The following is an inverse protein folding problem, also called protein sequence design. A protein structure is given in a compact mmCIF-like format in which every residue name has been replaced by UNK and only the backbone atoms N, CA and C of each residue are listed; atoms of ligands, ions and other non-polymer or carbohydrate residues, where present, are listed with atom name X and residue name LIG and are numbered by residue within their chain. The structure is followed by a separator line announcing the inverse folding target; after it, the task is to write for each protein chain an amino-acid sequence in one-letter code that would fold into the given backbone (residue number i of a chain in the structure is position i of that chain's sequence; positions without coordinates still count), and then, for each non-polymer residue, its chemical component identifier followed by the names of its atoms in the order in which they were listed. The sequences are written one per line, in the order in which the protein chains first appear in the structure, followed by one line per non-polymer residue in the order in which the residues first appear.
data_IF_217626885091
#
_entry.id   IF_217626885091
#
_cell.length_a   1.000
_cell.length_b   1.000
_cell.length_c   1.000
_cell.angle_alpha   90.00
_cell.angle_beta   90.00
_cell.angle_gamma   90.00
#
_symmetry.space_group_name_H-M   'P 1'
#
loop_
_entity.id
_entity.type
_entity.pdbx_description
1 polymer ?
#
# COMPACT_ATOMS: atom_id res chain seq x y z
N UNK A 1 -4.62 -42.64 -2.44
CA UNK A 1 -4.55 -41.50 -2.48
C UNK A 1 -5.37 -40.58 -2.04
N UNK A 2 -4.96 -39.84 -1.03
CA UNK A 2 -5.64 -38.78 -0.58
C UNK A 2 -6.12 -37.51 -1.50
N UNK A 3 -7.46 -37.38 -1.13
CA UNK A 3 -7.62 -36.40 -2.53
C UNK A 3 -6.14 -34.96 -2.15
N UNK A 4 -5.57 -33.99 -2.44
CA UNK A 4 -4.94 -32.77 -2.44
C UNK A 4 -6.63 -31.90 -1.31
N UNK A 5 -6.13 -31.79 -0.12
CA UNK A 5 -6.61 -30.94 0.43
C UNK A 5 -6.81 -29.44 0.33
N UNK A 6 -7.57 -29.02 0.46
CA UNK A 6 -7.99 -27.71 -0.38
C UNK A 6 -6.94 -26.43 -0.24
N UNK A 7 -7.01 -26.75 -1.98
CA UNK A 7 -5.67 -25.41 -2.27
C UNK A 7 -5.28 -24.47 -2.15
N UNK A 8 -4.77 -23.88 -1.55
CA UNK A 8 -4.52 -22.71 -0.71
C UNK A 8 -4.85 -21.38 -1.64
N UNK A 9 -6.41 -20.86 -1.04
CA UNK A 9 -7.35 -20.40 -1.83
C UNK A 9 -6.17 -19.20 -3.02
N UNK A 10 -6.34 -19.23 -4.57
CA UNK A 10 -5.76 -18.11 -5.15
C UNK A 10 -5.95 -16.97 -5.00
N UNK A 11 -5.60 -16.04 -4.22
CA UNK A 11 -5.70 -14.71 -4.14
C UNK A 11 -5.57 -13.96 -5.42
N UNK A 12 -4.79 -14.00 -6.07
CA UNK A 12 -4.41 -12.98 -7.39
C UNK A 12 -5.26 -13.19 -8.33
N UNK A 13 -6.52 -13.90 -8.38
CA UNK A 13 -7.50 -14.38 -9.49
C UNK A 13 -8.54 -13.09 -8.63
N UNK A 14 -8.28 -12.71 -7.74
CA UNK A 14 -9.64 -11.87 -7.16
C UNK A 14 -10.33 -10.89 -8.32
N UNK A 15 -11.12 -9.97 -8.20
CA UNK A 15 -11.29 -8.80 -9.00
C UNK A 15 -10.13 -7.59 -9.03
N UNK A 16 -10.36 -6.94 -9.65
CA UNK A 16 -9.61 -5.34 -9.50
C UNK A 16 -10.33 -4.43 -8.63
N UNK A 17 -11.72 -4.68 -8.68
CA UNK A 17 -12.46 -3.58 -7.98
C UNK A 17 -12.54 -3.75 -6.48
N UNK A 18 -12.62 -5.21 -6.02
CA UNK A 18 -12.48 -5.96 -4.54
C UNK A 18 -10.70 -5.59 -4.41
N UNK A 19 -9.68 -6.14 -5.37
CA UNK A 19 -8.48 -5.71 -4.67
C UNK A 19 -8.75 -4.57 -4.23
N UNK A 20 -8.82 -2.98 -5.00
CA UNK A 20 -8.82 -1.96 -5.12
C UNK A 20 -9.81 -1.54 -3.45
N UNK A 21 -10.88 -2.14 -3.24
CA UNK A 21 -11.62 -1.68 -2.31
C UNK A 21 -10.72 -2.45 -0.89
N UNK A 22 -10.03 -3.31 -1.16
CA UNK A 22 -9.27 -3.56 0.03
C UNK A 22 -8.21 -2.56 0.56
N UNK A 23 -7.65 -2.17 -0.87
CA UNK A 23 -6.44 -1.68 -1.08
C UNK A 23 -6.66 0.21 -0.55
N UNK A 24 -7.68 0.68 -0.51
CA UNK A 24 -7.95 1.69 -0.12
C UNK A 24 -8.33 2.28 1.31
N UNK A 25 -8.35 1.10 2.12
CA UNK A 25 -7.98 0.72 3.39
C UNK A 25 -5.84 0.89 4.33
N UNK A 26 -5.59 0.85 3.07
CA UNK A 26 -3.81 1.00 3.70
C UNK A 26 -3.59 2.18 3.36
N UNK A 27 -2.65 2.49 4.08
CA UNK A 27 -1.62 3.26 4.13
C UNK A 27 -0.57 3.61 3.02
N UNK A 28 -0.07 4.57 2.30
CA UNK A 28 0.74 4.56 1.22
C UNK A 28 1.92 3.60 1.29
N UNK A 29 2.00 3.56 2.72
CA UNK A 29 3.86 2.59 2.69
C UNK A 29 3.36 1.23 2.88
N UNK A 30 1.92 0.87 2.87
CA UNK A 30 1.73 -0.74 3.40
C UNK A 30 1.51 -0.81 1.35
N UNK A 31 0.97 -0.07 0.89
CA UNK A 31 0.95 0.26 -0.94
C UNK A 31 2.33 -0.62 -1.32
N UNK A 32 3.10 0.44 -1.33
CA UNK A 32 4.38 0.70 -1.20
C UNK A 32 5.25 -0.42 -1.31
N UNK A 33 5.70 -0.87 0.18
CA UNK A 33 6.06 -2.06 0.95
C UNK A 33 5.28 -3.35 0.39
N UNK A 34 4.32 -3.65 0.36
CA UNK A 34 3.51 -4.53 0.66
C UNK A 34 2.85 -5.03 -0.75
N UNK A 35 1.65 -4.47 -0.68
CA UNK A 35 0.54 -4.53 -1.93
C UNK A 35 1.09 -4.80 -3.44
N UNK A 36 2.29 -4.37 -3.35
CA UNK A 36 3.12 -4.02 -4.74
C UNK A 36 4.12 -5.25 -5.22
N UNK A 37 4.31 -5.87 -3.82
CA UNK A 37 5.27 -7.02 -3.94
C UNK A 37 4.53 -7.94 -4.20
N UNK A 38 3.42 -8.53 -3.62
CA UNK A 38 2.57 -9.70 -3.66
C UNK A 38 2.67 -10.85 -5.31
N UNK A 39 2.29 -9.92 -5.91
CA UNK A 39 1.72 -10.76 -7.29
C UNK A 39 1.47 -9.41 -8.51
N UNK A 40 0.97 -9.68 -9.61
CA UNK A 40 1.36 -8.81 -11.12
C UNK A 40 -0.14 -7.92 -10.89
N UNK A 41 -1.36 -8.82 -10.52
CA UNK A 41 -2.53 -8.10 -10.25
C UNK A 41 -2.97 -7.50 -9.21
N UNK A 42 -1.91 -7.60 -8.14
CA UNK A 42 -1.84 -6.52 -7.03
C UNK A 42 -0.84 -5.32 -7.47
N UNK A 43 -0.33 -5.68 -7.78
CA UNK A 43 0.67 -4.46 -8.26
C UNK A 43 0.06 -3.52 -9.11
N UNK A 44 -0.80 -4.24 -10.36
CA UNK A 44 -1.43 -3.20 -10.92
C UNK A 44 -2.51 -2.51 -10.17
N UNK A 45 -3.59 -3.04 -9.39
CA UNK A 45 -4.18 -2.51 -8.74
C UNK A 45 -3.71 -1.75 -7.51
N UNK A 46 -2.39 -1.92 -7.33
CA UNK A 46 -2.15 -0.67 -6.28
C UNK A 46 -1.61 0.62 -6.92
N UNK A 47 -1.27 0.41 -8.21
CA UNK A 47 -1.43 1.81 -8.79
C UNK A 47 -2.55 2.36 -9.29
N UNK A 48 -4.10 1.95 -8.95
CA UNK A 48 -5.32 2.77 -9.45
C UNK A 48 -5.03 3.78 -9.17
N UNK A 49 -5.25 4.96 -9.78
CA UNK A 49 -5.00 6.36 -9.27
C UNK A 49 -5.80 6.74 -8.13
N UNK A 50 -7.10 6.11 -7.87
CA UNK A 50 -7.81 6.69 -7.05
C UNK A 50 -7.45 6.38 -5.57
N UNK A 51 -6.45 5.30 -5.35
CA UNK A 51 -5.74 4.85 -4.61
C UNK A 51 -4.94 5.87 -3.68
N UNK A 52 -4.81 6.79 -4.68
CA UNK A 52 -3.66 8.03 -4.64
C UNK A 52 -4.09 9.06 -4.65
N UNK A 53 -5.57 9.69 -4.17
CA UNK A 53 -5.94 10.51 -4.52
C UNK A 53 -5.73 11.20 -2.99
N UNK A 54 -5.99 10.35 -2.07
CA UNK A 54 -6.08 10.42 -0.33
C UNK A 54 -4.48 9.88 0.00
N UNK A 55 -3.37 10.31 0.40
CA UNK A 55 -2.46 9.86 0.44
C UNK A 55 -1.99 10.08 1.84
N UNK A 56 -1.78 8.66 2.80
CA UNK A 56 -1.48 8.41 4.35
C UNK A 56 -0.16 8.24 4.44
N UNK A 57 0.79 8.63 4.80
CA UNK A 57 1.76 8.15 4.99
C UNK A 57 2.10 8.08 6.53
N UNK A 58 1.96 6.76 7.21
CA UNK A 58 2.05 6.30 8.42
C UNK A 58 3.38 5.61 8.33
N UNK A 59 3.95 6.20 9.46
CA UNK A 59 5.65 5.63 9.46
C UNK A 59 5.57 4.92 11.00
N UNK A 60 5.02 3.22 11.08
CA UNK A 60 5.30 2.98 12.16
C UNK A 60 6.86 2.32 12.39
N UNK A 61 6.68 1.94 14.12
CA UNK A 61 8.06 1.59 14.33
C UNK A 61 8.88 0.62 13.24
N UNK A 62 8.27 -0.36 13.17
CA UNK A 62 8.86 -1.35 12.59
C UNK A 62 8.87 -1.52 10.84
N UNK A 63 8.67 -0.06 10.73
CA UNK A 63 9.25 0.03 9.18
C UNK A 63 9.96 0.09 9.45
N UNK A 64 10.92 -0.61 8.57
CA UNK A 64 12.69 -0.43 8.21
C UNK A 64 13.11 0.59 7.59
N UNK A 65 12.63 1.51 7.13
CA UNK A 65 12.85 2.46 5.92
C UNK A 65 14.16 3.43 6.77
N UNK A 66 15.26 3.71 6.00
CA UNK A 66 15.69 4.99 6.66
C UNK A 66 14.67 6.09 6.18
N UNK A 67 14.81 6.63 7.66
CA UNK A 67 13.61 7.53 7.86
C UNK A 67 13.41 8.52 7.37
N UNK A 68 14.41 8.97 6.95
CA UNK A 68 14.33 10.61 5.94
C UNK A 68 14.29 10.22 4.51
N UNK A 69 15.38 9.79 3.76
CA UNK A 69 15.67 9.77 2.32
C UNK A 69 14.39 8.48 1.99
N UNK A 70 14.06 7.83 2.10
CA UNK A 70 13.08 6.52 1.64
C UNK A 70 11.59 7.46 1.80
N UNK A 71 11.56 7.85 2.98
CA UNK A 71 10.14 8.58 3.07
C UNK A 71 9.88 9.75 2.05
N UNK A 72 10.81 10.44 1.80
CA UNK A 72 10.74 11.06 0.71
C UNK A 72 10.27 10.92 -0.66
N UNK A 73 10.98 9.42 -1.01
CA UNK A 73 11.30 9.27 -2.31
C UNK A 73 9.23 8.05 -2.56
N UNK A 74 9.11 7.89 -0.89
CA UNK A 74 7.80 7.28 -1.06
C UNK A 74 6.90 7.97 -1.65
N UNK A 75 6.96 9.52 -0.79
CA UNK A 75 6.07 10.55 -0.83
C UNK A 75 5.71 11.16 -2.20
N UNK A 76 6.89 11.41 -2.76
CA UNK A 76 6.63 11.33 -4.33
C UNK A 76 6.48 10.94 -5.43
N UNK A 77 6.18 9.04 -5.00
CA UNK A 77 5.70 8.68 -5.73
C UNK A 77 4.25 8.35 -5.69
N UNK A 78 4.37 8.39 -4.37
CA UNK A 78 2.69 8.71 -4.30
C UNK A 78 1.32 10.35 -4.71
N UNK A 79 2.61 10.65 -4.66
CA UNK A 79 2.33 12.23 -5.47
C UNK A 79 2.30 11.94 -7.13
N UNK A 80 3.13 11.51 -7.77
CA UNK A 80 3.02 10.95 -8.90
C UNK A 80 1.84 10.08 -9.94
N UNK A 81 1.87 8.96 -8.76
CA UNK A 81 0.26 8.20 -8.90
C UNK A 81 -0.90 9.05 -9.11
N UNK A 82 -0.89 10.12 -7.98
CA UNK A 82 -2.14 10.56 -7.91
C UNK A 82 -2.64 11.24 -9.18
N UNK A 83 -1.98 11.89 -10.23
CA UNK A 83 -2.48 11.60 -11.40
C UNK A 83 -2.85 13.29 -11.76
N UNK A 84 -2.63 14.40 -10.34
CA UNK A 84 -2.73 15.68 -10.23
C UNK A 84 -4.22 15.51 -9.42
N UNK A 85 -4.40 14.49 -9.26
CA UNK A 85 -5.66 14.20 -8.47
C UNK A 85 -6.26 14.59 -7.21
N UNK A 86 -4.87 14.41 -6.74
CA UNK A 86 -4.27 14.61 -4.89
C UNK A 86 -5.11 15.16 -4.31
N UNK A 87 -5.85 14.93 -3.10
CA UNK A 87 -6.76 15.76 -2.79
C UNK A 87 -6.50 16.11 -1.11
N UNK A 88 -5.62 15.26 -0.78
CA UNK A 88 -5.12 14.83 0.90
C UNK A 88 -4.08 13.99 0.86
N UNK A 89 -2.99 15.15 1.80
CA UNK A 89 -1.61 13.97 2.00
C UNK A 89 -1.41 14.29 3.02
N UNK A 90 -1.13 13.47 4.11
CA UNK A 90 -0.80 13.66 5.59
C UNK A 90 0.79 12.57 5.60
N UNK A 91 0.77 13.20 6.45
CA UNK A 91 2.21 12.81 7.46
C UNK A 91 1.80 12.22 9.01
N UNK A 92 1.72 11.12 9.22
CA UNK A 92 1.37 10.84 10.52
C UNK A 92 2.76 9.84 11.50
N UNK A 93 3.50 10.49 11.95
CA UNK A 93 4.75 10.05 13.05
C UNK A 93 3.59 9.50 14.62
N UNK A 94 3.70 8.69 14.92
CA UNK A 94 3.64 7.90 15.67
C UNK A 94 4.08 8.98 17.04
N UNK A 95 3.68 9.61 17.87
CA UNK A 95 4.74 10.39 18.89
C UNK A 95 5.18 9.39 19.40
N UNK A 96 6.72 9.45 20.31
CA UNK A 96 7.59 8.21 21.10
C UNK A 96 7.02 9.27 22.25
N UNK A 97 5.78 8.70 22.74
CA UNK A 97 5.95 8.95 24.01
C UNK A 97 7.00 8.29 25.13
N UNK A 98 7.99 8.96 25.01
CA UNK A 98 8.66 8.46 26.37
C UNK A 98 8.27 8.10 27.68
N UNK A 99 7.99 7.67 27.96
CA UNK A 99 7.71 6.61 29.75
C UNK A 99 8.49 7.12 30.37
#
# INVERSE_FOLDING_TARGET
MGAPGPSARDWSEMPFDALTSVFAKLAAVELLMGAELVCRSWLEAAKAPELWRAVVMMCQPHNVVDRGASLCAMAKEAVDRSGRLLEKFVIRGEEIRHR
#
